data_IF_202257168111
#
_entry.id   IF_202257168111
#
_cell.length_a   1.000
_cell.length_b   1.000
_cell.length_c   1.000
_cell.angle_alpha   90.00
_cell.angle_beta   90.00
_cell.angle_gamma   90.00
#
_symmetry.space_group_name_H-M   'P 1'
#
loop_
_entity.id
_entity.type
_entity.pdbx_description
1 polymer ?
#
# COMPACT_ATOMS: atom_id res chain seq x y z
N UNK A 1 24.02 13.52 13.56
CA UNK A 1 22.92 14.15 14.06
C UNK A 1 21.57 14.37 12.66
N UNK A 2 20.73 14.23 12.40
CA UNK A 2 19.83 14.39 11.56
C UNK A 2 18.91 15.46 12.29
N UNK A 3 19.06 16.45 11.33
CA UNK A 3 17.46 17.22 11.97
C UNK A 3 16.57 16.55 10.77
N UNK A 4 15.81 16.90 12.06
CA UNK A 4 14.22 16.23 11.30
C UNK A 4 13.00 17.55 12.02
N UNK A 5 13.10 18.40 10.60
CA UNK A 5 12.16 19.61 10.78
C UNK A 5 10.70 18.91 11.27
N UNK A 6 10.22 20.41 12.01
CA UNK A 6 9.11 20.08 12.78
C UNK A 6 7.76 19.86 11.88
N UNK A 7 7.23 18.87 12.34
CA UNK A 7 6.08 18.81 11.15
C UNK A 7 5.35 19.91 11.27
N UNK A 8 4.82 20.29 9.90
CA UNK A 8 3.81 21.23 9.59
C UNK A 8 2.78 21.20 10.08
N UNK A 9 1.81 22.14 10.37
CA UNK A 9 0.78 22.42 11.04
C UNK A 9 0.10 21.92 10.23
N UNK A 10 -0.27 21.33 8.82
CA UNK A 10 -1.24 20.82 8.26
C UNK A 10 -2.40 19.63 9.01
N UNK A 11 -3.81 20.12 8.74
CA UNK A 11 -4.53 19.08 9.17
C UNK A 11 -4.10 17.77 9.33
N UNK A 12 -3.49 16.70 9.76
CA UNK A 12 -2.58 15.93 9.22
C UNK A 12 -4.18 14.28 9.32
N UNK A 13 -5.04 14.70 8.79
CA UNK A 13 -6.07 13.75 8.25
C UNK A 13 -5.51 12.45 7.44
N UNK A 14 -5.80 11.57 7.23
CA UNK A 14 -5.73 10.26 6.50
C UNK A 14 -6.59 11.08 5.40
N UNK A 15 -6.59 11.05 3.76
CA UNK A 15 -7.88 11.47 3.15
C UNK A 15 -8.65 10.15 2.48
N UNK A 16 -10.02 10.18 3.65
CA UNK A 16 -10.50 8.82 3.46
C UNK A 16 -11.94 9.34 2.23
N UNK A 17 -11.70 8.13 1.44
CA UNK A 17 -12.85 8.25 0.41
C UNK A 17 -11.76 8.71 -0.94
N UNK A 18 -10.73 8.74 -0.49
CA UNK A 18 -9.42 9.09 -2.14
C UNK A 18 -9.36 8.30 -2.92
N UNK A 19 -9.64 7.05 -2.70
CA UNK A 19 -9.57 5.78 -4.00
C UNK A 19 -10.24 5.99 -4.80
N UNK A 20 -9.49 5.33 -6.07
CA UNK A 20 -9.79 5.87 -7.65
C UNK A 20 -11.37 5.40 -7.95
N UNK A 21 -12.13 5.13 -7.34
CA UNK A 21 -13.55 4.30 -7.20
C UNK A 21 -14.40 3.69 -5.85
N UNK A 22 -15.60 3.35 -6.22
CA UNK A 22 -16.22 3.30 -4.78
C UNK A 22 -16.20 2.10 -4.21
N UNK A 23 -15.52 0.80 -4.86
CA UNK A 23 -14.91 -0.56 -4.09
C UNK A 23 -13.76 -0.58 -3.69
N UNK A 24 -12.78 0.16 -4.15
CA UNK A 24 -11.47 0.34 -3.47
C UNK A 24 -11.38 0.99 -2.10
N UNK A 25 -13.03 2.46 -1.78
CA UNK A 25 -13.27 2.82 -1.04
C UNK A 25 -13.91 2.08 0.12
N UNK A 26 -14.49 1.01 -0.19
CA UNK A 26 -15.25 0.03 0.81
C UNK A 26 -14.75 -0.77 1.18
N UNK A 27 -13.59 -1.81 0.17
CA UNK A 27 -12.58 -2.40 0.90
C UNK A 27 -11.87 -1.98 1.70
N UNK A 28 -11.60 -0.31 1.99
CA UNK A 28 -10.67 0.63 3.22
C UNK A 28 -11.24 -0.11 4.31
N UNK A 29 -12.62 0.63 4.34
CA UNK A 29 -13.51 0.70 5.19
C UNK A 29 -13.73 -0.73 5.98
N UNK A 30 -13.85 -1.61 5.06
CA UNK A 30 -13.87 -3.27 5.56
C UNK A 30 -12.73 -3.67 6.46
N UNK A 31 -11.89 -3.69 5.53
CA UNK A 31 -10.24 -3.85 6.16
C UNK A 31 -10.49 -2.96 7.73
N UNK A 32 -10.62 -1.78 7.51
CA UNK A 32 -10.18 -0.98 8.46
C UNK A 32 -11.41 -1.13 9.83
N UNK A 33 -12.80 -1.59 9.96
CA UNK A 33 -13.73 -2.05 10.29
C UNK A 33 -13.15 -3.78 11.27
N UNK A 34 -12.45 -3.98 10.35
CA UNK A 34 -12.25 -5.86 10.83
C UNK A 34 -10.42 -5.73 11.43
N UNK A 35 -9.81 -4.93 11.07
CA UNK A 35 -8.65 -4.81 11.94
C UNK A 35 -8.63 -3.85 13.15
N UNK A 36 -9.08 -2.61 12.99
CA UNK A 36 -8.61 -1.65 13.44
C UNK A 36 -7.60 -0.98 13.21
N UNK A 37 -6.56 -1.15 12.41
CA UNK A 37 -5.57 -0.52 12.12
C UNK A 37 -5.56 0.78 11.66
N UNK A 38 -4.53 1.81 11.78
CA UNK A 38 -4.43 3.42 11.16
C UNK A 38 -4.72 3.16 10.02
N UNK A 39 -5.55 4.15 9.59
CA UNK A 39 -5.80 4.34 8.41
C UNK A 39 -4.63 4.59 7.28
N UNK A 40 -3.29 5.70 7.75
CA UNK A 40 -2.95 4.96 7.12
C UNK A 40 -1.76 4.07 6.32
N UNK A 41 -2.04 2.86 7.40
CA UNK A 41 -1.21 1.54 7.23
C UNK A 41 -2.22 0.94 6.21
N UNK A 42 -3.17 0.94 6.38
CA UNK A 42 -4.22 0.07 5.45
C UNK A 42 -3.91 0.80 4.02
N UNK A 43 -4.24 2.29 3.50
CA UNK A 43 -3.82 3.41 2.99
C UNK A 43 -2.51 2.76 2.20
N UNK A 44 -1.12 2.83 2.93
CA UNK A 44 -0.16 2.04 2.13
C UNK A 44 0.13 0.87 1.81
N UNK A 45 -0.59 0.15 2.48
CA UNK A 45 -1.28 -1.55 1.81
C UNK A 45 -1.66 -1.88 0.65
N UNK A 46 -2.85 -1.13 0.61
CA UNK A 46 -3.90 -0.91 -0.25
C UNK A 46 -2.72 -0.82 -1.67
N UNK A 47 -2.46 0.26 -1.44
CA UNK A 47 -1.52 1.21 -2.58
C UNK A 47 -0.19 0.40 -3.18
N UNK A 48 0.48 -0.15 -2.37
CA UNK A 48 1.29 -1.33 -2.60
C UNK A 48 0.82 -2.60 -3.52
N UNK A 49 -0.78 -3.12 -3.03
CA UNK A 49 -1.24 -4.47 -3.70
C UNK A 49 -1.60 -3.70 -5.10
N UNK A 50 -1.73 -2.56 -5.21
CA UNK A 50 -2.25 -2.22 -6.39
C UNK A 50 -1.14 -1.70 -7.49
N UNK A 51 -0.17 -1.34 -7.15
CA UNK A 51 0.75 -1.28 -7.63
C UNK A 51 1.73 -2.27 -7.91
N UNK A 52 1.83 -3.68 -7.06
CA UNK A 52 2.28 -4.91 -6.92
C UNK A 52 1.48 -5.47 -8.56
N UNK A 53 -0.18 -5.65 -8.52
CA UNK A 53 -0.09 -6.19 -9.81
C UNK A 53 -0.43 -5.34 -11.12
N UNK A 54 0.05 -4.04 -10.93
CA UNK A 54 0.37 -3.48 -12.33
C UNK A 54 1.55 -3.72 -12.54
N UNK A 55 2.81 -4.06 -11.73
CA UNK A 55 4.23 -4.39 -12.51
C UNK A 55 4.13 -5.56 -14.04
N UNK A 56 3.28 -6.29 -13.43
CA UNK A 56 3.13 -7.15 -14.49
C UNK A 56 2.98 -6.76 -15.99
N UNK A 57 2.64 -5.62 -15.77
CA UNK A 57 1.82 -4.77 -17.13
C UNK A 57 2.81 -3.73 -17.70
N UNK A 58 3.61 -3.50 -16.73
CA UNK A 58 4.42 -2.37 -17.39
C UNK A 58 5.67 -2.55 -17.09
N UNK A 59 6.75 -2.01 -18.13
CA UNK A 59 8.24 -2.49 -18.17
C UNK A 59 8.50 -0.36 -18.08
N UNK A 60 9.93 -0.35 -17.66
CA UNK A 60 10.22 0.75 -17.36
C UNK A 60 11.18 1.39 -18.46
N UNK A 61 11.27 2.15 -19.19
CA UNK A 61 12.67 2.77 -20.15
C UNK A 61 13.70 3.16 -19.70
N UNK A 62 14.56 3.16 -19.73
CA UNK A 62 15.58 3.76 -18.69
C UNK A 62 16.21 4.47 -20.29
N UNK A 63 17.52 5.23 -19.54
CA UNK A 63 17.75 6.98 -20.54
C UNK A 63 18.31 6.22 -21.77
N UNK A 64 18.65 4.77 -21.64
CA UNK A 64 19.51 4.11 -23.15
C UNK A 64 18.34 3.38 -23.79
N UNK A 65 17.31 3.49 -23.61
CA UNK A 65 16.13 2.84 -24.29
C UNK A 65 16.07 1.64 -23.95
N UNK A 66 16.43 1.14 -22.62
CA UNK A 66 16.59 -0.74 -22.03
C UNK A 66 15.24 -0.46 -21.66
N UNK A 67 14.39 -1.43 -22.13
CA UNK A 67 12.77 -1.99 -20.91
C UNK A 67 13.41 -2.68 -19.66
N UNK A 68 12.51 -2.26 -18.35
CA UNK A 68 13.09 -3.34 -17.37
C UNK A 68 11.81 -3.16 -16.80
N UNK A 69 11.75 -4.63 -16.37
CA UNK A 69 10.25 -4.63 -14.94
C UNK A 69 10.60 -3.73 -13.92
N UNK A 70 9.45 -3.32 -13.78
CA UNK A 70 9.05 -2.47 -12.60
C UNK A 70 9.47 -3.39 -10.83
N UNK A 71 10.31 -2.45 -10.12
CA UNK A 71 10.59 -3.29 -8.84
C UNK A 71 9.69 -2.43 -8.00
N UNK A 72 9.29 -2.95 -6.70
CA UNK A 72 8.30 -2.21 -5.68
C UNK A 72 8.80 -2.97 -4.31
N UNK A 73 9.35 -1.66 -3.39
CA UNK A 73 9.82 -1.86 -2.02
C UNK A 73 8.66 -1.13 -1.25
N UNK A 74 8.18 -1.60 -0.05
CA UNK A 74 7.03 -1.06 0.72
C UNK A 74 7.93 -1.48 1.49
N UNK A 75 8.19 -0.19 2.71
CA UNK A 75 8.51 -0.75 4.13
C UNK A 75 7.28 0.35 5.07
N UNK A 76 7.03 -0.82 6.20
CA UNK A 76 6.10 -0.16 7.19
C UNK A 76 6.76 -0.18 8.57
N UNK A 77 6.73 1.25 9.04
CA UNK A 77 7.27 1.48 10.00
C UNK A 77 5.79 1.48 11.17
N UNK A 78 6.06 0.88 12.68
CA UNK A 78 5.22 1.05 13.54
C UNK A 78 5.16 0.08 14.75
N UNK A 79 4.57 0.60 15.62
CA UNK A 79 4.73 -0.20 17.16
C UNK A 79 3.98 -1.76 16.47
N UNK A 80 4.86 -2.36 17.85
CA UNK A 80 4.14 -3.81 18.19
C UNK A 80 2.37 -3.75 18.43
N UNK A 81 1.38 -4.49 17.51
CA UNK A 81 0.34 -4.64 17.35
C UNK A 81 -0.33 -3.59 16.88
N UNK A 82 -0.01 -3.03 15.86
CA UNK A 82 -0.89 -2.10 15.21
C UNK A 82 -0.91 -2.57 13.63
N UNK A 83 -0.76 -3.72 13.80
CA UNK A 83 -1.44 -4.97 12.58
C UNK A 83 -1.13 -4.68 11.36
N UNK A 84 0.28 -4.82 11.15
CA UNK A 84 1.00 -4.66 9.84
C UNK A 84 0.70 -5.61 9.30
N UNK A 85 1.14 -6.86 10.11
CA UNK A 85 1.36 -8.02 8.99
C UNK A 85 -0.18 -8.78 8.54
N UNK A 86 -1.06 -8.42 9.56
CA UNK A 86 -2.64 -8.89 9.65
C UNK A 86 -3.24 -8.13 8.73
N UNK A 87 -2.77 -6.91 8.57
CA UNK A 87 -3.99 -5.94 7.33
C UNK A 87 -2.83 -6.27 5.99
N UNK A 88 -1.53 -6.48 5.67
CA UNK A 88 -0.70 -7.10 4.86
C UNK A 88 -1.01 -8.62 3.69
N UNK A 89 -1.61 -9.35 4.79
CA UNK A 89 -2.38 -10.57 4.66
C UNK A 89 -3.13 -10.94 3.98
N UNK A 90 -4.05 -9.89 4.76
CA UNK A 90 -5.20 -9.90 4.43
C UNK A 90 -5.60 -9.91 3.14
N UNK A 91 -5.24 -8.35 2.58
CA UNK A 91 -5.14 -7.48 1.50
C UNK A 91 -4.15 -8.21 0.19
N UNK A 92 -3.26 -9.09 0.51
CA UNK A 92 -2.39 -9.84 -0.15
C UNK A 92 -2.85 -11.45 -1.03
N UNK A 93 -3.81 -11.83 0.20
CA UNK A 93 -4.31 -13.17 0.07
C UNK A 93 -4.39 -13.96 -1.28
N UNK A 94 -5.35 -13.04 -2.05
CA UNK A 94 -5.82 -13.02 -3.70
C UNK A 94 -4.58 -13.47 -4.52
N UNK A 95 -3.84 -11.77 -4.30
CA UNK A 95 -2.54 -12.31 -5.16
C UNK A 95 -1.51 -13.41 -4.96
N UNK A 96 -1.29 -13.64 -3.55
CA UNK A 96 -0.73 -14.85 -3.17
C UNK A 96 -1.42 -16.45 -3.75
N UNK A 97 -2.33 -16.62 -3.86
CA UNK A 97 -3.51 -17.36 -4.25
C UNK A 97 -2.81 -17.91 -6.27
N UNK A 98 -3.01 -16.72 -6.64
CA UNK A 98 -3.06 -16.63 -8.08
C UNK A 98 -1.49 -17.12 -8.36
N UNK A 99 -0.52 -16.30 -8.02
CA UNK A 99 1.07 -16.77 -7.62
C UNK A 99 1.64 -18.35 -7.31
N UNK A 100 0.61 -18.79 -6.34
CA UNK A 100 0.37 -20.31 -6.22
C UNK A 100 -0.15 -21.20 -7.81
N UNK A 101 -0.92 -21.18 -8.02
CA UNK A 101 -1.95 -21.81 -9.19
C UNK A 101 -1.22 -21.36 -11.02
N UNK A 102 0.07 -20.30 -10.70
CA UNK A 102 0.75 -20.59 -12.04
C UNK A 102 2.33 -20.99 -11.91
#
# INVERSE_FOLDING_TARGET
>A
MFFIPPKSPHTNSYPFGAFANQELNEIFYDVKDMTQAPAPLIGSAMMAIMASVTQAQVDVEGLTGEATPCSLIVAVVADKGERKTTVTKILMKKIEEANHEA
#
